data_IF_592005329888
#
_entry.id   IF_592005329888
#
_cell.length_a   1.000
_cell.length_b   1.000
_cell.length_c   1.000
_cell.angle_alpha   90.00
_cell.angle_beta   90.00
_cell.angle_gamma   90.00
#
_symmetry.space_group_name_H-M   'P 1'
#
loop_
_entity.id
_entity.type
_entity.pdbx_description
1 polymer ?
#
# COMPACT_ATOMS: atom_id res chain seq x y z
N UNK A 1 14.59 -38.47 11.70
CA UNK A 1 12.81 -38.29 11.75
C UNK A 1 12.73 -36.69 12.86
N UNK A 2 13.18 -36.40 14.02
CA UNK A 2 12.88 -35.05 14.05
C UNK A 2 13.69 -34.24 13.32
N UNK A 3 14.84 -34.53 12.92
CA UNK A 3 15.44 -33.54 12.59
C UNK A 3 14.18 -32.81 11.10
N UNK A 4 14.43 -33.84 10.40
CA UNK A 4 13.49 -33.81 9.19
C UNK A 4 11.96 -32.84 9.26
N UNK A 5 11.29 -33.79 10.45
CA UNK A 5 9.90 -32.25 10.98
C UNK A 5 10.63 -31.03 11.25
N UNK A 6 11.88 -30.79 11.38
CA UNK A 6 11.84 -29.33 12.10
C UNK A 6 11.89 -28.44 10.50
N UNK A 7 12.93 -29.42 9.69
CA UNK A 7 13.30 -29.06 8.30
C UNK A 7 12.02 -28.59 7.71
N UNK A 8 10.89 -29.33 7.71
CA UNK A 8 9.91 -29.68 6.49
C UNK A 8 8.96 -28.56 7.67
N UNK A 9 8.68 -28.18 9.15
CA UNK A 9 8.24 -26.70 9.63
C UNK A 9 8.51 -25.37 9.21
N UNK A 10 9.66 -25.19 9.30
CA UNK A 10 10.61 -24.22 8.74
C UNK A 10 10.31 -24.24 7.28
N UNK A 11 10.40 -24.46 6.34
CA UNK A 11 10.28 -24.59 4.75
C UNK A 11 8.92 -23.74 4.52
N UNK A 12 7.84 -24.42 5.76
CA UNK A 12 6.23 -24.72 5.43
C UNK A 12 6.17 -22.89 5.83
N UNK A 13 6.51 -22.38 6.88
CA UNK A 13 7.04 -21.09 7.74
C UNK A 13 7.09 -20.23 6.62
N UNK A 14 8.52 -20.61 5.68
CA UNK A 14 8.49 -19.62 5.10
C UNK A 14 8.05 -19.55 3.80
N UNK A 15 7.06 -20.43 3.52
CA UNK A 15 6.05 -20.47 2.33
C UNK A 15 4.60 -19.81 2.28
N UNK A 16 4.60 -19.72 3.69
CA UNK A 16 3.17 -19.17 4.65
C UNK A 16 3.61 -17.21 4.08
N UNK A 17 4.53 -17.04 5.01
CA UNK A 17 5.04 -15.93 4.69
C UNK A 17 4.70 -15.11 3.09
N UNK A 18 5.45 -15.74 2.21
CA UNK A 18 5.29 -15.40 1.00
C UNK A 18 4.05 -15.02 0.57
N UNK A 19 2.88 -15.89 1.00
CA UNK A 19 1.70 -15.25 0.55
C UNK A 19 0.68 -14.63 1.14
N UNK A 20 1.39 -13.69 2.80
CA UNK A 20 0.87 -12.82 3.02
C UNK A 20 1.42 -11.35 3.12
N UNK A 21 2.78 -11.33 2.17
CA UNK A 21 3.43 -10.14 1.78
C UNK A 21 3.17 -9.96 0.68
N UNK A 22 1.42 -8.91 0.58
CA UNK A 22 0.99 -7.95 -0.06
C UNK A 22 2.38 -7.06 -0.66
N UNK A 23 2.61 -6.77 -2.04
CA UNK A 23 3.23 -5.46 -2.62
C UNK A 23 2.85 -4.53 -1.72
N UNK A 24 3.55 -4.38 -0.04
CA UNK A 24 2.90 -3.14 0.89
C UNK A 24 4.71 -2.61 0.31
N UNK A 25 5.53 -2.37 -0.63
CA UNK A 25 6.38 -1.48 -0.93
C UNK A 25 6.77 -1.07 -2.18
N UNK A 26 5.87 -1.22 -3.20
CA UNK A 26 6.54 -0.22 -4.56
C UNK A 26 5.43 1.04 -4.25
N UNK A 27 5.88 2.23 -3.90
CA UNK A 27 5.00 3.20 -4.14
C UNK A 27 4.92 3.62 -5.52
N UNK A 28 3.46 2.92 -6.51
CA UNK A 28 3.04 3.47 -7.45
C UNK A 28 3.70 5.13 -7.63
N UNK A 29 4.01 4.96 -8.76
CA UNK A 29 4.53 6.46 -9.36
C UNK A 29 3.12 6.89 -9.65
N UNK A 30 2.37 6.88 -10.26
CA UNK A 30 0.93 7.44 -9.94
C UNK A 30 0.21 7.85 -8.78
N UNK A 31 -0.05 7.04 -7.86
CA UNK A 31 -0.28 7.13 -6.60
C UNK A 31 0.63 8.47 -6.28
N UNK A 32 1.73 8.69 -5.94
CA UNK A 32 2.68 9.25 -5.76
C UNK A 32 2.43 10.74 -6.12
N UNK A 33 2.35 11.29 -7.58
CA UNK A 33 2.29 12.08 -8.37
C UNK A 33 0.90 12.68 -8.40
N UNK A 34 0.01 11.52 -7.59
CA UNK A 34 -1.55 12.06 -7.79
C UNK A 34 -2.11 12.37 -6.49
N UNK A 35 -1.51 11.79 -5.42
CA UNK A 35 -1.57 12.34 -4.02
C UNK A 35 -0.86 13.93 -3.60
N UNK A 36 0.16 13.69 -4.39
CA UNK A 36 0.70 15.72 -4.29
C UNK A 36 0.15 16.35 -4.75
N UNK A 37 -0.57 16.11 -5.55
CA UNK A 37 -1.56 17.06 -6.72
C UNK A 37 -3.01 17.29 -5.69
N UNK A 38 -3.53 16.36 -5.48
CA UNK A 38 -4.79 15.98 -4.59
C UNK A 38 -4.54 16.72 -3.10
N UNK A 39 -3.14 16.62 -1.95
CA UNK A 39 -3.18 17.44 -0.81
C UNK A 39 -2.17 18.63 -0.65
N UNK A 40 -2.15 19.04 -2.40
CA UNK A 40 -1.22 20.63 -2.41
C UNK A 40 -1.89 22.07 -1.24
N UNK A 41 -2.71 21.45 -1.34
CA UNK A 41 -3.51 22.63 -0.36
C UNK A 41 -3.83 22.06 0.88
N UNK A 42 -3.63 21.03 1.10
CA UNK A 42 -4.29 20.23 2.90
C UNK A 42 -3.25 20.77 4.27
N UNK A 43 -4.26 21.43 4.62
CA UNK A 43 -3.33 22.02 6.15
C UNK A 43 -2.17 20.82 6.65
N UNK A 44 -2.55 19.83 6.58
CA UNK A 44 -2.10 18.82 7.13
C UNK A 44 -1.30 17.62 5.70
N UNK A 45 -0.19 18.11 5.09
CA UNK A 45 -0.28 17.59 3.67
C UNK A 45 0.48 16.47 4.48
N UNK A 46 1.51 16.16 4.89
CA UNK A 46 1.86 15.00 5.32
C UNK A 46 0.87 13.62 5.97
N UNK A 47 -0.04 13.81 6.38
CA UNK A 47 -0.90 13.43 6.58
C UNK A 47 -1.74 12.94 5.57
N UNK A 48 -2.37 13.91 4.61
CA UNK A 48 -3.13 13.95 3.57
C UNK A 48 -2.58 12.56 2.56
N UNK A 49 -0.88 12.95 2.42
CA UNK A 49 -0.43 12.41 1.75
C UNK A 49 -0.26 10.77 2.05
N UNK A 50 0.02 10.03 3.12
CA UNK A 50 -0.13 9.26 4.18
C UNK A 50 -1.69 8.39 3.41
N UNK A 51 -2.59 8.55 3.93
CA UNK A 51 -3.86 8.56 3.94
C UNK A 51 -4.56 8.17 2.34
N UNK A 52 -3.78 9.23 1.19
CA UNK A 52 -4.44 9.49 0.26
C UNK A 52 -3.79 7.86 -0.73
N UNK A 53 -2.42 7.66 -0.65
CA UNK A 53 -1.49 6.71 -1.03
C UNK A 53 -1.58 5.61 -0.48
N UNK A 54 -2.22 5.31 0.53
CA UNK A 54 -2.99 3.91 1.10
C UNK A 54 -4.55 3.94 0.55
N UNK A 55 -4.89 4.83 0.32
CA UNK A 55 -6.68 4.44 -0.80
C UNK A 55 -6.15 4.16 -1.86
N UNK A 56 -5.39 4.89 -2.56
CA UNK A 56 -4.88 4.95 -4.05
C UNK A 56 -4.56 3.21 -4.21
N UNK A 57 -3.42 2.70 -3.34
CA UNK A 57 -2.85 1.17 -3.24
C UNK A 57 -4.40 0.79 -3.29
N UNK A 58 -4.99 0.47 -2.71
CA UNK A 58 -6.03 0.03 -2.34
C UNK A 58 -7.01 -0.18 -3.93
N UNK A 59 -7.62 1.38 -4.09
CA UNK A 59 -8.78 1.49 -5.33
C UNK A 59 -7.98 1.76 -6.49
N UNK A 60 -6.62 2.21 -6.23
CA UNK A 60 -6.27 2.23 -7.62
C UNK A 60 -6.35 3.64 -8.52
N UNK A 61 -7.22 4.42 -7.85
CA UNK A 61 -7.58 5.66 -8.33
C UNK A 61 -6.89 6.88 -7.15
N UNK A 62 -7.50 8.67 -7.40
CA UNK A 62 -7.14 9.52 -7.23
C UNK A 62 -8.32 10.52 -7.49
N UNK A 63 -8.79 11.18 -6.73
CA UNK A 63 -10.32 12.06 -7.79
C UNK A 63 -9.39 13.34 -7.70
N UNK A 64 -9.92 13.78 -9.11
CA UNK A 64 -9.20 14.99 -9.20
C UNK A 64 -9.54 16.53 -8.26
N UNK A 65 -9.17 17.35 -8.48
CA UNK A 65 -8.46 18.56 -7.21
C UNK A 65 -8.38 18.61 -5.91
N UNK A 66 -8.10 19.48 -4.94
CA UNK A 66 -7.95 19.17 -3.95
C UNK A 66 -8.94 19.28 -2.78
N UNK A 67 -10.49 19.25 -3.05
CA UNK A 67 -11.05 18.93 -2.38
C UNK A 67 -12.20 18.06 -3.15
N UNK A 68 -13.55 17.51 -2.40
CA UNK A 68 -14.56 17.19 -3.35
C UNK A 68 -14.09 16.15 -4.42
N UNK A 69 -15.21 15.67 -5.23
CA UNK A 69 -15.10 14.78 -6.40
C UNK A 69 -15.28 13.30 -6.01
N UNK A 70 -15.74 13.03 -4.83
CA UNK A 70 -15.28 11.62 -4.25
C UNK A 70 -16.38 10.45 -5.13
N UNK A 71 -16.96 10.95 -6.41
CA UNK A 71 -18.09 9.99 -7.06
C UNK A 71 -17.16 9.47 -8.00
N UNK A 72 -16.02 9.98 -8.54
CA UNK A 72 -15.16 9.68 -9.51
C UNK A 72 -14.13 8.64 -8.84
#
# INVERSE_FOLDING_TARGET
>A
MKRFLVAFMLLFALLLTSSFLQPATAKSVYCAQKCEARCSKAGLKDRCVKYCELCCAKCKCVPNGTYGNKHQ
#
